data_IF_762910986289
#
_entry.id   IF_762910986289
#
_cell.length_a   1.000
_cell.length_b   1.000
_cell.length_c   1.000
_cell.angle_alpha   90.00
_cell.angle_beta   90.00
_cell.angle_gamma   90.00
#
_symmetry.space_group_name_H-M   'P 1'
#
loop_
_entity.id
_entity.type
_entity.pdbx_description
1 polymer ?
#
# COMPACT_ATOMS: atom_id res chain seq x y z
N UNK A 1 15.88 -12.21 4.73
CA UNK A 1 14.75 -12.29 6.14
C UNK A 1 13.54 -11.75 4.61
N UNK A 2 12.22 -12.66 4.72
CA UNK A 2 11.02 -12.69 4.37
C UNK A 2 10.63 -11.16 5.01
N UNK A 3 9.74 -10.36 4.52
CA UNK A 3 8.82 -9.07 4.65
C UNK A 3 7.52 -9.77 4.86
N UNK A 4 7.33 -10.13 6.15
CA UNK A 4 5.83 -10.76 6.25
C UNK A 4 4.98 -9.03 6.84
N UNK A 5 5.66 -7.95 6.18
CA UNK A 5 4.34 -6.85 5.75
C UNK A 5 3.93 -6.67 4.83
N UNK A 6 4.94 -7.34 3.16
CA UNK A 6 4.35 -7.27 1.90
C UNK A 6 3.36 -7.90 1.87
N UNK A 7 2.42 -7.62 0.90
CA UNK A 7 0.83 -8.53 0.46
C UNK A 7 1.41 -9.63 -0.54
N UNK A 8 3.00 -9.16 -1.17
CA UNK A 8 3.58 -10.00 -2.28
C UNK A 8 4.15 -11.47 -1.81
N UNK A 9 5.14 -10.74 -0.76
CA UNK A 9 6.06 -11.73 0.62
C UNK A 9 5.93 -12.68 1.07
N UNK A 10 4.18 -12.31 1.60
CA UNK A 10 3.77 -12.63 2.68
C UNK A 10 3.50 -14.38 2.74
N UNK A 11 3.71 -14.91 1.27
CA UNK A 11 3.72 -16.48 0.92
C UNK A 11 4.08 -16.91 -0.14
N UNK A 12 5.50 -15.99 0.05
CA UNK A 12 6.48 -16.48 -1.14
C UNK A 12 6.80 -17.98 -1.28
N UNK A 13 7.26 -18.21 -0.35
CA UNK A 13 7.85 -19.76 -0.33
C UNK A 13 6.45 -20.96 -0.26
N UNK A 14 5.31 -20.43 0.45
CA UNK A 14 4.36 -21.39 -0.27
C UNK A 14 4.04 -21.25 -1.74
N UNK A 15 3.74 -20.25 -2.56
CA UNK A 15 3.54 -19.98 -3.71
C UNK A 15 4.87 -20.37 -4.89
N UNK A 16 5.82 -20.58 -4.36
CA UNK A 16 6.98 -20.83 -4.99
C UNK A 16 7.46 -22.77 -4.81
N UNK A 17 6.15 -23.60 -4.22
CA UNK A 17 6.06 -24.81 -4.16
C UNK A 17 4.76 -25.49 -4.81
N UNK A 18 3.84 -24.62 -5.76
CA UNK A 18 2.90 -24.80 -6.33
C UNK A 18 2.56 -24.40 -7.40
N UNK A 19 3.14 -24.48 -8.83
CA UNK A 19 3.21 -23.27 -9.90
C UNK A 19 1.86 -23.20 -10.32
N UNK A 20 0.80 -23.74 -10.54
CA UNK A 20 -0.15 -23.54 -10.96
C UNK A 20 -0.84 -22.21 -9.95
N UNK A 21 -0.58 -22.66 -8.36
CA UNK A 21 -1.42 -21.83 -7.79
C UNK A 21 -0.76 -20.12 -8.13
N UNK A 22 0.62 -19.99 -8.09
CA UNK A 22 1.42 -19.01 -8.26
C UNK A 22 1.18 -18.40 -9.66
N UNK A 23 0.83 -19.22 -10.40
CA UNK A 23 0.53 -18.44 -12.29
C UNK A 23 -0.99 -17.86 -12.07
N UNK A 24 -2.30 -18.52 -11.55
CA UNK A 24 -3.09 -18.25 -10.92
C UNK A 24 -3.20 -17.08 -10.02
N UNK A 25 -2.11 -16.82 -9.55
CA UNK A 25 -1.96 -15.80 -8.37
C UNK A 25 -1.92 -14.31 -9.20
N UNK A 26 -0.38 -14.44 -10.04
CA UNK A 26 -0.20 -13.74 -10.56
C UNK A 26 -1.04 -12.79 -12.09
N UNK A 27 -2.13 -14.23 -12.42
CA UNK A 27 -2.82 -13.70 -13.65
C UNK A 27 -3.87 -12.89 -12.56
N UNK A 28 -4.35 -12.93 -11.26
CA UNK A 28 -5.34 -12.16 -11.30
C UNK A 28 -4.50 -10.46 -10.74
N UNK A 29 -3.33 -10.68 -10.15
CA UNK A 29 -2.48 -9.28 -10.16
C UNK A 29 -2.57 -8.63 -11.31
N UNK A 30 -2.00 -9.36 -12.50
CA UNK A 30 -1.87 -8.78 -13.90
C UNK A 30 -3.15 -7.93 -14.43
N UNK A 31 -4.19 -8.34 -13.89
CA UNK A 31 -5.53 -8.06 -14.52
C UNK A 31 -6.75 -6.75 -13.20
N UNK A 32 -5.64 -6.43 -12.59
CA UNK A 32 -5.98 -5.60 -11.84
C UNK A 32 -5.60 -3.68 -11.99
N UNK A 33 -6.24 -2.94 -11.65
CA UNK A 33 -5.84 -1.77 -12.07
C UNK A 33 -4.84 -1.44 -11.29
N UNK A 34 -3.42 -0.21 -12.08
CA UNK A 34 -2.43 -0.03 -11.74
C UNK A 34 -2.08 0.07 -10.17
N UNK A 35 -3.53 1.25 -9.68
CA UNK A 35 -3.74 1.69 -8.23
C UNK A 35 -3.54 0.66 -7.02
N UNK A 36 -4.55 -0.46 -7.97
CA UNK A 36 -4.46 -1.75 -7.02
C UNK A 36 -3.15 -2.58 -6.64
N UNK A 37 -2.24 -2.71 -8.02
CA UNK A 37 -0.86 -3.59 -8.23
C UNK A 37 -0.46 -2.46 -7.27
N UNK A 38 -0.27 -1.24 -7.18
CA UNK A 38 0.87 -0.09 -6.60
C UNK A 38 0.69 -0.68 -5.30
N UNK A 39 -1.00 -0.83 -4.43
CA UNK A 39 -0.62 -1.27 -3.30
C UNK A 39 0.27 -2.80 -2.62
N UNK A 40 -0.26 -3.96 -3.75
CA UNK A 40 1.09 -5.06 -3.40
C UNK A 40 2.59 -5.00 -3.88
N UNK A 41 2.75 -3.60 -4.18
CA UNK A 41 4.20 -3.85 -4.45
C UNK A 41 4.94 -2.55 -3.91
N UNK A 42 4.33 -1.32 -3.58
CA UNK A 42 5.14 -0.20 -2.88
C UNK A 42 5.74 -0.55 -1.58
N UNK A 43 6.66 -0.13 -1.19
CA UNK A 43 7.12 -0.25 0.02
C UNK A 43 6.37 0.52 1.17
N UNK A 44 5.68 1.61 0.68
CA UNK A 44 4.87 2.84 1.73
C UNK A 44 3.64 1.66 2.19
N UNK A 45 3.18 0.82 1.36
CA UNK A 45 2.44 0.26 1.71
C UNK A 45 2.75 -1.04 3.03
N UNK A 46 3.82 -1.61 2.95
CA UNK A 46 4.68 -2.36 3.72
C UNK A 46 4.99 -1.43 5.14
N UNK A 47 5.29 -0.39 5.37
CA UNK A 47 5.32 0.48 6.08
C UNK A 47 4.12 0.90 6.52
N UNK A 48 2.69 1.04 6.09
CA UNK A 48 1.69 1.35 6.52
C UNK A 48 1.11 -0.22 7.61
N UNK A 49 1.05 -1.20 6.70
CA UNK A 49 0.77 -2.34 7.34
C UNK A 49 1.88 -2.58 8.69
N UNK A 50 3.38 -2.59 8.85
CA UNK A 50 4.06 -2.61 10.17
C UNK A 50 3.44 -1.42 11.51
N UNK A 51 3.31 -0.16 10.60
CA UNK A 51 2.08 0.70 11.76
C UNK A 51 1.34 0.60 12.31
N UNK A 52 0.71 -0.45 11.58
CA UNK A 52 -0.59 -0.80 11.81
C UNK A 52 -0.20 -1.82 13.28
N UNK A 53 0.31 -2.95 13.05
CA UNK A 53 0.59 -4.11 13.50
C UNK A 53 1.84 -3.65 14.29
N UNK A 54 2.42 -2.84 14.97
CA UNK A 54 2.97 -2.30 15.79
C UNK A 54 2.55 -1.42 16.81
N UNK A 55 1.17 -0.70 16.40
CA UNK A 55 -0.05 0.42 17.03
C UNK A 55 -0.91 -0.61 17.78
N UNK A 56 -1.50 -1.89 17.23
CA UNK A 56 -2.03 -3.05 18.12
C UNK A 56 -1.25 -3.93 18.84
N UNK A 57 -0.32 -3.89 18.78
CA UNK A 57 0.71 -4.96 19.05
C UNK A 57 0.54 -5.65 18.31
N UNK A 58 0.09 -6.43 17.28
CA UNK A 58 0.18 -7.86 17.04
C UNK A 58 1.40 -8.62 16.63
N UNK A 59 0.81 -9.64 16.86
CA UNK A 59 2.18 -10.81 17.08
C UNK A 59 2.34 -11.19 15.41
N UNK A 60 3.44 -12.00 15.40
CA UNK A 60 3.78 -12.43 14.35
C UNK A 60 2.74 -12.88 13.31
N UNK A 61 2.10 -14.00 13.87
CA UNK A 61 1.47 -14.95 13.63
C UNK A 61 0.14 -14.07 13.13
N UNK A 62 -0.85 -13.12 13.75
CA UNK A 62 -1.81 -12.12 13.42
C UNK A 62 -1.40 -10.89 12.25
N UNK A 63 0.19 -10.37 12.24
CA UNK A 63 0.26 -9.42 11.18
C UNK A 63 0.57 -10.04 9.71
N UNK A 64 0.64 -11.20 9.62
CA UNK A 64 0.99 -12.52 8.63
C UNK A 64 -0.81 -12.56 8.02
N UNK A 65 -1.75 -12.92 9.06
CA UNK A 65 -3.37 -13.12 8.33
C UNK A 65 -3.62 -11.77 8.14
N UNK A 66 -3.40 -10.34 8.70
CA UNK A 66 -3.92 -9.03 8.50
C UNK A 66 -3.21 -8.47 7.46
N UNK A 67 -2.32 -8.99 6.76
CA UNK A 67 -1.68 -8.41 5.56
C UNK A 67 -2.11 -9.74 4.45
N UNK A 68 -1.92 -10.96 4.99
CA UNK A 68 -2.91 -11.97 3.89
C UNK A 68 -4.41 -11.43 3.61
N UNK A 69 -5.23 -10.97 4.48
CA UNK A 69 -6.37 -10.42 4.27
C UNK A 69 -6.46 -9.32 3.39
N UNK A 70 -5.49 -8.15 3.62
CA UNK A 70 -5.31 -7.01 2.59
C UNK A 70 -5.34 -7.57 1.30
N UNK A 71 -3.80 -8.74 1.16
CA UNK A 71 -3.64 -8.87 -0.30
C UNK A 71 -5.04 -9.44 -1.29
N UNK A 72 -6.07 -10.51 -0.24
CA UNK A 72 -7.00 -11.36 -0.36
C UNK A 72 -8.15 -10.15 -0.80
N UNK A 73 -8.16 -9.15 -0.31
CA UNK A 73 -8.99 -7.91 -0.76
C UNK A 73 -8.64 -7.42 -1.80
N UNK A 74 -7.85 -7.08 -1.95
CA UNK A 74 -6.81 -6.40 -3.43
C UNK A 74 -7.40 -7.58 -4.53
N UNK A 75 -6.71 -8.53 -4.56
CA UNK A 75 -7.06 -9.54 -5.44
C UNK A 75 -8.71 -10.22 -5.71
N UNK A 76 -9.29 -9.82 -4.72
CA UNK A 76 -11.16 -10.11 -4.65
C UNK A 76 -11.13 -11.29 -4.20
N UNK A 77 -9.92 -12.23 -3.92
CA UNK A 77 -10.35 -13.41 -3.11
C UNK A 77 -11.18 -13.44 -1.72
N UNK A 78 -11.39 -12.30 -0.98
CA UNK A 78 -12.12 -11.61 0.16
C UNK A 78 -12.99 -10.65 -0.41
N UNK A 79 -14.19 -10.22 0.34
CA UNK A 79 -14.68 -9.18 0.30
C UNK A 79 -14.64 -7.98 1.45
N UNK A 80 -14.74 -6.69 0.59
CA UNK A 80 -14.22 -5.44 1.76
C UNK A 80 -15.72 -5.04 2.79
N UNK A 81 -16.79 -5.89 2.62
CA UNK A 81 -17.60 -5.73 3.38
C UNK A 81 -17.94 -6.80 4.69
N UNK A 82 -16.81 -7.60 4.69
CA UNK A 82 -16.87 -8.73 5.39
C UNK A 82 -14.99 -8.68 6.33
N UNK A 83 -14.39 -7.44 6.11
CA UNK A 83 -13.03 -7.21 6.69
C UNK A 83 -12.97 -7.40 8.62
N UNK A 84 -13.96 -6.62 9.32
CA UNK A 84 -14.29 -7.19 10.58
C UNK A 84 -14.33 -8.39 10.90
N UNK A 85 -15.19 -9.40 10.50
CA UNK A 85 -15.58 -10.61 10.05
C UNK A 85 -14.14 -11.23 10.01
N UNK A 86 -13.59 -11.07 9.00
CA UNK A 86 -12.44 -12.30 8.66
C UNK A 86 -11.19 -11.35 9.85
N UNK A 87 -11.29 -10.11 10.29
CA UNK A 87 -9.76 -9.96 11.09
C UNK A 87 -10.19 -10.57 12.81
N UNK A 88 -11.60 -10.21 13.13
CA UNK A 88 -11.94 -11.11 13.98
C UNK A 88 -11.70 -12.75 14.07
N UNK A 89 -12.10 -13.33 13.17
CA UNK A 89 -11.78 -15.03 12.88
C UNK A 89 -10.40 -15.01 13.05
N UNK A 90 -9.61 -14.59 11.64
CA UNK A 90 -8.42 -14.86 11.28
C UNK A 90 -7.32 -14.51 12.46
N UNK A 91 -7.60 -13.10 12.98
CA UNK A 91 -6.44 -12.85 14.45
C UNK A 91 -6.58 -13.18 15.77
N UNK A 92 -7.82 -13.85 15.76
CA UNK A 92 -8.40 -14.17 17.12
C UNK A 92 -8.65 -12.89 17.99
N UNK A 93 -9.35 -11.93 17.72
CA UNK A 93 -8.85 -10.32 18.65
C UNK A 93 -10.54 -9.93 18.38
N UNK A 94 -10.68 -9.02 19.75
CA UNK A 94 -12.51 -8.90 19.94
C UNK A 94 -12.85 -7.67 18.94
N UNK A 95 -14.20 -7.69 18.51
CA UNK A 95 -14.23 -7.36 17.66
C UNK A 95 -14.15 -5.49 17.17
N UNK A 96 -14.04 -4.87 18.55
CA UNK A 96 -13.63 -3.64 18.78
C UNK A 96 -12.43 -3.42 18.16
N UNK A 97 -11.45 -3.97 18.02
CA UNK A 97 -10.05 -4.02 17.77
C UNK A 97 -9.94 -4.43 16.69
N UNK A 98 -10.67 -5.55 15.88
CA UNK A 98 -10.97 -5.38 15.03
C UNK A 98 -11.38 -4.13 13.79
N UNK A 99 -12.59 -3.65 14.42
CA UNK A 99 -13.10 -2.53 13.72
C UNK A 99 -12.47 -1.25 13.52
N UNK A 100 -11.80 -1.05 14.32
CA UNK A 100 -10.44 -0.06 14.36
C UNK A 100 -9.01 -0.45 13.47
N UNK A 101 -8.70 -1.48 13.49
CA UNK A 101 -7.59 -1.94 12.40
C UNK A 101 -8.26 -1.99 10.95
N UNK A 102 -9.42 -2.64 10.71
CA UNK A 102 -10.24 -1.96 9.49
C UNK A 102 -10.62 -0.53 8.99
N UNK A 103 -10.76 0.10 10.31
CA UNK A 103 -10.83 1.34 9.61
C UNK A 103 -9.50 1.56 9.35
N UNK A 104 -8.35 1.63 9.81
CA UNK A 104 -7.38 1.99 9.80
C UNK A 104 -6.78 1.34 8.19
N UNK A 105 -6.77 0.71 7.58
CA UNK A 105 -6.49 -0.63 6.84
C UNK A 105 -7.33 0.46 5.45
N UNK A 106 -8.80 0.86 5.42
CA UNK A 106 -9.99 1.38 4.58
C UNK A 106 -9.11 2.75 4.45
N UNK A 107 -8.55 3.43 5.28
CA UNK A 107 -8.64 4.70 5.63
C UNK A 107 -6.96 4.62 4.75
N UNK A 108 -6.30 4.02 4.92
CA UNK A 108 -4.56 4.26 4.10
C UNK A 108 -4.50 3.66 3.06
N UNK A 109 -5.55 2.34 2.54
CA UNK A 109 -5.13 1.17 1.85
C UNK A 109 -5.92 1.08 0.61
N UNK A 110 -7.25 0.59 1.23
CA UNK A 110 -8.59 0.01 0.98
C UNK A 110 -9.62 0.94 0.22
N UNK A 111 -9.33 2.30 0.30
CA UNK A 111 -9.94 3.43 -0.17
C UNK A 111 -9.85 3.73 -1.56
N UNK A 112 -10.46 3.79 -2.69
CA UNK A 112 -10.62 4.56 -3.42
C UNK A 112 -9.66 5.80 -3.86
N UNK A 113 -9.99 6.39 -2.70
CA UNK A 113 -8.78 7.55 -2.87
C UNK A 113 -7.45 7.15 -2.01
N UNK A 114 -7.39 6.15 -1.89
CA UNK A 114 -5.74 5.83 -1.46
C UNK A 114 -4.70 5.50 -2.54
N UNK A 115 -5.10 5.47 -3.62
CA UNK A 115 -3.96 5.71 -4.97
C UNK A 115 -2.99 6.37 -4.74
N UNK A 116 -1.69 6.83 -4.70
CA UNK A 116 -0.66 7.34 -4.91
C UNK A 116 -1.08 8.44 -6.17
N UNK A 117 -1.29 9.84 -5.04
CA UNK A 117 -1.20 10.94 -5.52
C UNK A 117 0.27 10.93 -6.12
N UNK A 118 0.30 10.96 -7.69
CA UNK A 118 1.54 11.38 -8.37
C UNK A 118 1.79 12.57 -7.94
N UNK A 119 2.62 12.88 -6.53
CA UNK A 119 3.54 13.68 -7.04
C UNK A 119 4.52 13.36 -7.46
N UNK A 120 4.00 14.26 -8.57
CA UNK A 120 5.35 14.99 -9.62
C UNK A 120 5.90 15.63 -8.75
N UNK A 121 6.83 15.15 -8.39
CA UNK A 121 8.32 15.98 -8.18
C UNK A 121 8.98 16.12 -9.48
N UNK A 122 8.31 17.09 -10.27
CA UNK A 122 8.56 18.19 -11.53
C UNK A 122 9.70 18.47 -10.71
N UNK A 123 10.98 18.60 -11.92
CA UNK A 123 12.34 18.79 -11.38
C UNK A 123 11.60 20.19 -10.71
N UNK A 124 12.56 21.28 -9.93
CA UNK A 124 12.47 22.82 -9.49
C UNK A 124 12.31 23.75 -10.93
N UNK A 125 11.06 24.22 -10.96
CA UNK A 125 11.10 25.28 -11.81
C UNK A 125 12.17 26.57 -11.49
N UNK A 126 13.66 26.34 -12.32
CA UNK A 126 14.47 27.09 -11.99
C UNK A 126 13.48 28.48 -12.54
N UNK A 127 13.98 29.48 -11.46
CA UNK A 127 13.31 31.01 -11.24
C UNK A 127 13.85 31.21 -12.21
N UNK A 128 13.61 31.61 -13.70
CA UNK A 128 13.90 32.59 -14.53
C UNK A 128 14.24 34.09 -14.24
N UNK A 129 15.23 34.31 -13.52
CA UNK A 129 15.05 35.74 -13.31
C UNK A 129 14.70 36.97 -13.79
N UNK A 130 13.43 37.33 -13.75
CA UNK A 130 12.74 38.45 -14.33
C UNK A 130 13.84 39.66 -14.41
N UNK A 131 15.00 39.32 -15.44
CA UNK A 131 15.93 40.57 -15.76
C UNK A 131 14.87 41.80 -15.93
N UNK A 132 14.64 43.01 -14.99
CA UNK A 132 13.92 44.07 -15.49
C UNK A 132 14.84 44.87 -16.36
N UNK A 133 13.70 45.08 -17.64
CA UNK A 133 14.69 46.07 -18.45
C UNK A 133 14.53 47.28 -18.64
N UNK A 134 14.70 47.97 -17.30
CA UNK A 134 15.12 49.35 -17.41
C UNK A 134 16.43 49.55 -16.44
N UNK A 135 17.25 48.69 -16.40
CA UNK A 135 19.29 48.94 -15.58
C UNK A 135 20.04 48.54 -16.89
N UNK A 136 19.94 49.62 -18.21
CA UNK A 136 20.29 50.08 -19.21
C UNK A 136 21.65 50.79 -18.75
N UNK A 137 22.14 50.73 -18.07
CA UNK A 137 23.41 51.67 -17.22
C UNK A 137 24.21 52.00 -18.86
N UNK A 138 23.58 53.56 -19.03
CA UNK A 138 24.29 53.72 -20.44
C UNK A 138 25.76 54.46 -20.45
N UNK A 139 26.48 53.53 -20.48
CA UNK A 139 28.26 53.19 -20.50
C UNK A 139 28.68 53.36 -21.92
N UNK A 140 28.62 54.70 -22.33
CA UNK A 140 28.83 55.48 -23.81
C UNK A 140 29.48 56.78 -23.35
N UNK A 141 29.96 57.45 -22.88
CA UNK A 141 30.68 59.02 -23.29
C UNK A 141 30.19 60.47 -23.01
#
# INVERSE_FOLDING_TARGET
>A
MRNIYSPIEVDEEFMLRDDEKHELFYAKINKLPEEMQDILFDENTDNILRKIAEQFQLNQNQTIEMVRLVRDIIIKDAQKENVIADLTDRLQIGENIARDIANKLTANLLSPAAAPSISESGPPKEEFNKVNPNNVLDLRK
#
